data_IF_525616979853
#
_entry.id   IF_525616979853
#
_cell.length_a   1.000
_cell.length_b   1.000
_cell.length_c   1.000
_cell.angle_alpha   90.00
_cell.angle_beta   90.00
_cell.angle_gamma   90.00
#
_symmetry.space_group_name_H-M   'P 1'
#
loop_
_entity.id
_entity.type
_entity.pdbx_description
1 polymer ?
#
# COMPACT_ATOMS: atom_id res chain seq x y z
N UNK A 1 -18.97 -10.57 9.63
CA UNK A 1 -19.44 -9.72 7.81
C UNK A 1 -19.46 -10.36 6.82
N UNK A 2 -20.75 -10.64 6.83
CA UNK A 2 -20.71 -11.77 5.18
C UNK A 2 -20.76 -11.13 4.13
N UNK A 3 -20.05 -11.53 3.22
CA UNK A 3 -19.72 -10.67 1.54
C UNK A 3 -20.17 -11.71 0.84
N UNK A 4 -21.08 -11.01 -0.16
CA UNK A 4 -21.28 -11.68 -1.38
C UNK A 4 -20.76 -11.21 -2.55
N UNK A 5 -20.25 -12.07 -3.55
CA UNK A 5 -19.31 -11.51 -4.75
C UNK A 5 -20.29 -11.61 -5.56
N UNK A 6 -20.11 -10.57 -6.36
CA UNK A 6 -20.74 -9.85 -7.30
C UNK A 6 -20.00 -9.73 -9.14
N UNK A 7 -20.82 -9.23 -9.82
CA UNK A 7 -20.38 -8.94 -10.97
C UNK A 7 -19.88 -7.77 -10.53
N UNK A 8 -18.54 -7.37 -12.00
CA UNK A 8 -17.47 -6.07 -11.82
C UNK A 8 -18.92 -4.56 -12.02
N UNK A 9 -19.49 -5.34 -12.54
CA UNK A 9 -20.74 -4.09 -12.95
C UNK A 9 -21.55 -3.68 -11.62
N UNK A 10 -21.97 -4.85 -11.24
CA UNK A 10 -22.83 -4.61 -10.05
C UNK A 10 -22.29 -3.93 -8.89
N UNK A 11 -21.08 -4.57 -8.79
CA UNK A 11 -20.02 -3.84 -7.73
C UNK A 11 -19.77 -2.01 -8.23
N UNK A 12 -19.71 -1.70 -9.69
CA UNK A 12 -19.45 -0.45 -9.98
C UNK A 12 -20.96 0.49 -9.72
N UNK A 13 -21.90 -0.23 -9.64
CA UNK A 13 -23.20 1.00 -8.87
C UNK A 13 -23.43 1.18 -7.49
N UNK A 14 -21.90 0.08 -6.47
CA UNK A 14 -22.24 0.36 -5.72
C UNK A 14 -21.70 1.70 -4.96
N UNK A 15 -22.15 2.43 -3.77
CA UNK A 15 -21.82 3.98 -3.37
C UNK A 15 -20.25 3.65 -2.67
N UNK A 16 -19.67 2.79 -2.48
CA UNK A 16 -18.51 2.25 -1.95
C UNK A 16 -17.12 2.02 -2.70
N UNK A 17 -17.40 1.72 -4.68
CA UNK A 17 -16.85 1.59 -5.55
C UNK A 17 -15.57 2.90 -5.63
N UNK A 18 -14.71 2.56 -6.12
CA UNK A 18 -13.65 3.63 -6.45
C UNK A 18 -12.96 3.67 -5.67
N UNK A 19 -11.73 4.35 -5.90
CA UNK A 19 -10.76 4.98 -5.11
C UNK A 19 -10.97 6.42 -4.05
N UNK A 20 -11.14 6.42 -2.99
CA UNK A 20 -11.44 7.16 -2.22
C UNK A 20 -11.75 7.53 -0.61
N UNK A 21 -11.89 7.72 0.08
CA UNK A 21 -12.11 8.24 1.92
C UNK A 21 -10.51 7.87 2.09
N UNK A 22 -9.82 7.17 3.18
CA UNK A 22 -9.10 6.86 3.34
C UNK A 22 -8.12 5.75 2.30
N UNK A 23 -8.48 5.23 1.73
CA UNK A 23 -7.83 4.35 0.48
C UNK A 23 -6.96 5.36 -0.38
N UNK A 24 -7.82 6.95 -0.74
CA UNK A 24 -7.03 7.58 -1.61
C UNK A 24 -5.68 8.52 -0.64
N UNK A 25 -6.03 8.91 0.76
CA UNK A 25 -5.04 8.93 1.65
C UNK A 25 -3.75 7.84 1.18
N UNK A 26 -4.04 7.16 1.70
CA UNK A 26 -3.15 5.86 1.26
C UNK A 26 -2.50 6.03 -0.15
N UNK A 27 -3.36 5.90 -1.23
CA UNK A 27 -2.47 6.33 -2.33
C UNK A 27 -1.86 7.66 -2.30
N UNK A 28 -2.16 8.66 -1.80
CA UNK A 28 -1.01 9.54 -1.66
C UNK A 28 -0.10 9.73 -0.93
N UNK A 29 -0.15 9.17 0.42
CA UNK A 29 0.89 8.66 1.39
C UNK A 29 2.16 7.81 0.15
N UNK A 30 1.71 6.69 -0.36
CA UNK A 30 2.26 5.93 -1.05
C UNK A 30 2.97 7.00 -2.70
N UNK A 31 2.49 7.51 -3.21
CA UNK A 31 3.22 8.64 -4.05
C UNK A 31 4.26 9.51 -3.46
N UNK A 32 4.10 9.64 -2.26
CA UNK A 32 5.26 10.44 -1.12
C UNK A 32 6.30 10.09 -0.87
N UNK A 33 6.00 8.42 -0.41
CA UNK A 33 6.71 7.20 0.19
C UNK A 33 7.59 6.54 -1.34
N UNK A 34 7.41 6.69 -2.20
CA UNK A 34 7.67 6.35 -4.00
C UNK A 34 8.87 7.58 -3.96
N UNK A 35 7.83 9.02 -4.36
CA UNK A 35 8.91 9.74 -4.16
C UNK A 35 10.32 10.34 -3.18
N UNK A 36 9.92 10.01 -1.95
CA UNK A 36 10.96 9.61 -1.10
C UNK A 36 11.87 9.20 -1.14
N UNK A 37 11.32 7.82 -1.30
CA UNK A 37 12.33 6.45 -1.78
C UNK A 37 13.77 6.56 -2.73
N UNK A 38 13.21 8.32 -3.43
CA UNK A 38 15.20 8.69 -4.50
C UNK A 38 15.25 9.98 -3.92
N UNK A 39 14.85 10.00 -2.79
CA UNK A 39 15.27 11.87 -2.47
C UNK A 39 16.76 11.78 -2.01
N UNK A 40 17.48 10.84 -1.88
CA UNK A 40 18.63 10.73 -1.04
C UNK A 40 19.23 9.80 -2.60
N UNK A 41 18.79 9.96 -3.38
CA UNK A 41 19.76 10.07 -4.75
C UNK A 41 19.94 11.42 -5.08
N UNK A 42 19.16 12.21 -5.18
CA UNK A 42 19.08 13.73 -5.74
C UNK A 42 20.86 14.63 -5.25
N UNK A 43 20.87 13.99 -3.59
CA UNK A 43 22.54 14.80 -2.82
C UNK A 43 23.31 13.01 -2.63
N UNK A 44 23.71 12.22 -3.03
CA UNK A 44 24.61 11.20 -2.94
C UNK A 44 25.83 11.71 -1.32
N UNK A 45 26.12 12.46 -1.67
CA UNK A 45 27.02 13.67 -0.75
C UNK A 45 26.59 13.63 0.61
N UNK A 46 25.30 13.82 0.68
CA UNK A 46 24.48 14.26 1.91
C UNK A 46 24.42 12.61 2.36
N UNK A 47 24.16 11.54 1.69
CA UNK A 47 24.11 10.61 2.02
C UNK A 47 25.33 10.13 2.67
N UNK A 48 26.71 10.12 2.21
CA UNK A 48 27.64 9.52 2.49
C UNK A 48 28.47 10.49 3.75
N UNK A 49 27.98 12.07 3.99
CA UNK A 49 28.56 12.63 5.08
C UNK A 49 27.52 12.09 6.38
N UNK A 50 25.94 12.05 5.78
CA UNK A 50 25.04 11.09 7.30
C UNK A 50 25.71 9.71 7.67
N UNK A 51 25.89 9.13 6.99
CA UNK A 51 26.24 7.55 6.80
C UNK A 51 27.33 6.84 6.39
N UNK A 52 28.58 7.70 6.03
CA UNK A 52 29.68 7.34 5.89
C UNK A 52 29.76 6.33 4.63
N UNK A 53 30.51 5.09 4.94
CA UNK A 53 30.60 4.38 3.62
C UNK A 53 29.29 3.33 3.34
N UNK A 54 28.57 3.26 4.31
CA UNK A 54 27.08 2.68 4.05
C UNK A 54 26.31 3.22 2.87
N UNK A 55 26.63 4.80 2.17
CA UNK A 55 25.89 5.25 1.92
C UNK A 55 25.46 4.68 0.29
N UNK A 56 26.30 3.69 0.00
CA UNK A 56 25.90 2.82 -1.49
C UNK A 56 25.05 2.01 -1.11
N UNK A 57 24.89 0.85 0.22
CA UNK A 57 23.75 0.46 0.59
C UNK A 57 22.31 0.75 0.54
N UNK A 58 22.03 2.27 1.45
CA UNK A 58 21.45 3.09 1.50
C UNK A 58 20.60 3.60 0.60
N UNK A 59 21.53 3.90 -0.66
CA UNK A 59 21.23 4.63 -1.84
C UNK A 59 20.71 3.22 -2.12
N UNK A 60 21.12 2.17 -2.49
CA UNK A 60 20.53 1.28 -2.63
C UNK A 60 19.14 0.78 -2.44
N UNK A 61 19.05 0.73 -1.07
CA UNK A 61 17.64 0.28 -0.28
C UNK A 61 16.64 1.39 -1.39
N UNK A 62 16.65 2.92 -0.90
CA UNK A 62 16.04 3.55 -1.66
C UNK A 62 15.18 3.67 -3.36
N UNK A 63 16.43 2.90 -3.52
CA UNK A 63 15.86 2.47 -5.12
C UNK A 63 14.87 1.07 -4.99
N UNK A 64 15.35 0.12 -4.44
CA UNK A 64 14.29 -0.72 -4.08
C UNK A 64 12.60 -0.89 -3.35
N UNK A 65 13.19 0.02 -2.27
CA UNK A 65 11.76 0.27 -1.79
C UNK A 65 10.96 1.16 -3.07
N UNK A 66 11.34 2.08 -3.39
CA UNK A 66 10.69 2.77 -4.45
C UNK A 66 10.21 1.94 -5.62
N UNK A 67 10.88 1.12 -5.88
CA UNK A 67 10.34 0.05 -7.05
C UNK A 67 9.11 -0.82 -6.36
N UNK A 68 9.13 -0.92 -5.07
CA UNK A 68 8.36 -2.05 -4.59
C UNK A 68 6.87 -0.83 -4.19
N UNK A 69 6.98 0.34 -3.91
CA UNK A 69 5.73 0.64 -4.25
C UNK A 69 5.00 0.90 -5.34
N UNK A 70 5.74 0.57 -6.33
CA UNK A 70 5.23 0.24 -8.08
C UNK A 70 4.03 -0.36 -7.85
N UNK A 71 3.73 -1.56 -7.55
CA UNK A 71 2.46 -2.65 -7.72
C UNK A 71 1.34 -2.05 -7.23
N UNK A 72 1.44 -0.85 -6.46
CA UNK A 72 0.53 -0.03 -5.42
C UNK A 72 -0.09 0.66 -6.12
N UNK A 73 0.83 1.50 -6.94
CA UNK A 73 0.48 2.67 -7.41
C UNK A 73 0.22 2.41 -8.85
N UNK A 74 0.64 1.93 -9.68
CA UNK A 74 0.02 1.19 -10.54
C UNK A 74 -1.51 0.13 -10.59
N UNK A 75 -1.84 -0.81 -9.91
CA UNK A 75 -2.51 -1.11 -10.11
C UNK A 75 -4.09 -0.90 -9.55
N UNK A 76 -3.35 0.16 -8.38
CA UNK A 76 -5.13 0.95 -7.46
C UNK A 76 -5.91 1.82 -8.39
N UNK A 77 -5.19 2.60 -9.33
CA UNK A 77 -6.12 3.29 -10.18
C UNK A 77 -6.69 2.66 -11.55
N UNK A 78 -6.18 1.32 -11.55
CA UNK A 78 -6.59 0.60 -12.31
C UNK A 78 -7.57 -0.25 -12.32
N UNK A 79 -7.68 -0.21 -10.69
CA UNK A 79 -9.07 -0.90 -9.86
C UNK A 79 -8.48 -2.30 -10.08
N UNK A 80 -7.53 -2.84 -10.57
CA UNK A 80 -7.26 -4.44 -10.66
C UNK A 80 -7.06 -4.61 -9.36
N UNK A 81 -7.95 -6.38 -9.36
CA UNK A 81 -8.43 -7.63 -8.67
C UNK A 81 -6.89 -8.09 -7.75
N UNK A 82 -5.55 -8.06 -8.28
CA UNK A 82 -4.68 -7.98 -7.31
C UNK A 82 -3.61 -7.51 -6.65
N UNK A 83 -4.75 -5.88 -7.04
CA UNK A 83 -3.94 -4.54 -5.91
C UNK A 83 -3.28 -5.03 -4.61
N UNK A 84 -4.57 -5.46 -3.79
CA UNK A 84 -4.48 -6.11 -2.24
C UNK A 84 -3.70 -6.69 -1.91
N UNK A 85 -3.39 -7.94 -2.29
CA UNK A 85 -2.57 -9.03 -2.27
C UNK A 85 -0.86 -8.62 -3.00
N UNK A 86 -0.43 -8.02 -3.96
CA UNK A 86 0.47 -7.08 -4.77
C UNK A 86 1.07 -5.82 -3.83
N UNK A 87 0.11 -5.17 -3.19
CA UNK A 87 0.54 -4.14 -1.78
C UNK A 87 0.63 -4.60 -0.94
N UNK A 88 0.36 -5.92 -0.45
CA UNK A 88 0.70 -6.03 0.92
C UNK A 88 2.51 -6.81 0.63
N UNK A 89 2.06 -7.75 -0.37
CA UNK A 89 3.44 -8.49 -0.47
C UNK A 89 4.54 -7.76 -1.00
N UNK A 90 4.47 -6.23 -1.32
CA UNK A 90 5.59 -5.60 -1.77
C UNK A 90 6.20 -4.96 -0.67
N UNK A 91 5.13 -4.36 0.39
CA UNK A 91 5.23 -3.74 1.57
C UNK A 91 5.91 -4.72 2.76
N UNK A 92 5.57 -5.85 2.84
CA UNK A 92 6.63 -7.07 3.70
C UNK A 92 7.58 -7.06 3.10
N UNK A 93 7.96 -7.50 2.01
CA UNK A 93 8.87 -7.51 1.12
C UNK A 93 9.93 -5.84 1.77
N UNK A 94 9.51 -5.19 1.51
CA UNK A 94 10.02 -3.80 2.18
C UNK A 94 10.42 -3.68 3.29
N UNK A 95 9.50 -4.31 4.55
CA UNK A 95 10.00 -4.35 5.64
C UNK A 95 11.28 -5.28 5.87
N UNK A 96 11.32 -6.45 4.72
CA UNK A 96 12.01 -7.43 4.78
C UNK A 96 13.82 -6.70 4.76
N UNK A 97 13.45 -6.02 3.07
CA UNK A 97 14.76 -5.36 3.10
C UNK A 97 15.10 -4.46 3.97
N UNK A 98 14.29 -4.13 3.97
CA UNK A 98 15.07 -2.61 4.92
C UNK A 98 15.78 -3.07 6.59
N UNK A 99 15.30 -4.02 7.33
CA UNK A 99 15.73 -4.73 8.22
C UNK A 99 16.64 -5.97 8.05
N UNK A 100 17.36 -5.81 6.74
CA UNK A 100 18.24 -6.44 6.00
C UNK A 100 19.48 -5.26 6.01
N UNK A 101 19.04 -4.48 5.18
CA UNK A 101 19.88 -3.01 5.54
C UNK A 101 20.33 -3.12 6.79
N UNK A 102 19.64 -2.58 7.59
CA UNK A 102 19.56 -2.21 8.83
C UNK A 102 20.72 -2.94 9.47
N UNK A 103 20.75 -4.58 9.75
CA UNK A 103 21.69 -5.32 10.16
C UNK A 103 23.13 -5.00 9.61
N UNK A 104 23.04 -4.32 8.43
CA UNK A 104 24.64 -4.22 7.32
C UNK A 104 24.85 -2.72 7.82
N UNK A 105 23.94 -1.88 8.11
CA UNK A 105 24.24 -0.54 8.22
C UNK A 105 24.77 0.16 9.57
N UNK A 106 23.85 -0.23 10.04
CA UNK A 106 23.77 0.44 11.94
C UNK A 106 22.46 -0.45 12.27
N UNK A 107 22.18 -0.86 13.38
CA UNK A 107 20.52 -1.80 13.89
C UNK A 107 20.06 -0.24 14.51
N UNK A 108 21.14 0.30 15.90
CA UNK A 108 20.38 1.04 16.18
C UNK A 108 20.16 2.40 16.22
N UNK A 109 20.40 2.94 14.46
CA UNK A 109 20.27 4.07 14.04
C UNK A 109 18.51 3.62 13.46
N UNK A 110 18.65 2.61 12.47
CA UNK A 110 17.18 2.04 12.17
C UNK A 110 16.49 1.20 12.48
N UNK A 111 16.34 0.79 14.20
CA UNK A 111 15.47 0.30 14.55
C UNK A 111 14.11 0.95 14.54
N UNK A 112 14.12 2.38 15.21
CA UNK A 112 12.64 3.08 15.22
C UNK A 112 12.16 3.07 13.80
N UNK A 113 12.61 3.29 12.63
CA UNK A 113 12.39 3.10 11.19
C UNK A 113 11.34 2.06 11.34
N UNK A 114 12.64 0.39 11.40
CA UNK A 114 11.70 -0.74 11.09
C UNK A 114 10.82 -0.74 11.93
N UNK A 115 10.51 -0.58 13.30
CA UNK A 115 9.41 -0.85 14.37
C UNK A 115 8.20 0.10 13.44
N UNK A 116 8.08 1.37 13.19
CA UNK A 116 7.19 1.70 12.30
C UNK A 116 6.90 1.60 11.40
N UNK A 117 7.74 1.26 10.77
CA UNK A 117 7.25 0.26 8.90
C UNK A 117 6.54 -0.72 9.29
N UNK A 118 6.84 -1.24 10.29
CA UNK A 118 6.11 -3.02 10.56
C UNK A 118 4.25 -2.57 11.29
N UNK A 119 4.12 -1.36 12.03
CA UNK A 119 3.35 -1.25 12.88
C UNK A 119 2.38 -0.63 11.54
N UNK A 120 2.70 0.11 10.24
CA UNK A 120 2.07 0.88 9.27
C UNK A 120 1.68 0.33 8.33
N UNK A 121 2.65 -0.80 7.87
CA UNK A 121 2.20 -2.06 7.12
C UNK A 121 1.32 -2.89 7.45
N UNK A 122 1.30 -3.24 8.69
CA UNK A 122 0.02 -3.94 9.61
C UNK A 122 -1.10 -2.92 9.64
N UNK A 123 -1.55 -1.80 9.94
CA UNK A 123 -2.48 -1.42 9.37
C UNK A 123 -3.14 -1.09 8.12
N UNK A 124 -2.20 -1.24 7.23
CA UNK A 124 -2.99 -0.66 6.02
C UNK A 124 -3.06 -2.26 5.59
N UNK A 125 -2.61 -3.59 5.57
CA UNK A 125 -2.82 -4.52 5.37
C UNK A 125 -3.89 -5.55 5.91
N UNK A 126 -4.21 -4.56 7.35
CA UNK A 126 -5.68 -4.89 8.32
C UNK A 126 -6.69 -3.92 7.37
N UNK A 127 -6.76 -2.23 7.12
CA UNK A 127 -7.52 -1.47 6.09
C UNK A 127 -7.36 -2.54 4.70
N UNK A 128 -6.71 -2.76 4.27
CA UNK A 128 -7.15 -3.45 2.62
C UNK A 128 -7.73 -4.91 2.63
N UNK A 129 -7.89 -5.45 4.03
CA UNK A 129 -8.64 -6.41 4.08
C UNK A 129 -10.21 -6.31 5.23
N UNK A 130 -10.32 -5.27 5.56
CA UNK A 130 -11.68 -5.18 6.31
C UNK A 130 -12.02 -3.89 5.46
N UNK A 131 -11.19 -2.89 4.53
CA UNK A 131 -12.41 -1.98 3.80
C UNK A 131 -13.72 -2.39 3.32
N UNK A 132 -14.69 -1.79 3.06
CA UNK A 132 -16.02 -2.00 2.20
C UNK A 132 -15.12 -1.62 0.88
N UNK A 133 -14.84 -0.38 0.66
CA UNK A 133 -14.57 0.22 -0.37
C UNK A 133 -13.19 -0.54 -1.17
N UNK A 134 -12.16 -1.35 -0.61
CA UNK A 134 -11.38 -2.36 -0.99
C UNK A 134 -12.13 -3.60 -1.70
N UNK A 135 -13.06 -4.00 -0.47
CA UNK A 135 -13.79 -5.40 -1.01
C UNK A 135 -14.31 -5.21 -2.35
N UNK A 136 -15.20 -4.15 -2.11
CA UNK A 136 -16.16 -3.25 -3.25
C UNK A 136 -15.24 -3.06 -4.83
N UNK A 137 -14.78 -2.30 -4.82
CA UNK A 137 -13.95 -1.69 -5.88
C UNK A 137 -12.63 -2.85 -6.56
N UNK A 138 -12.25 -4.00 -5.78
CA UNK A 138 -11.04 -4.79 -5.99
C UNK A 138 -11.56 -6.04 -6.04
N UNK A 139 -12.13 -6.77 -5.37
CA UNK A 139 -12.71 -7.92 -5.08
C UNK A 139 -14.09 -8.55 -5.35
N UNK A 140 -14.71 -6.97 -5.56
CA UNK A 140 -16.22 -7.67 -6.47
C UNK A 140 -16.65 -7.93 -5.57
N UNK A 141 -17.00 -7.49 -4.10
CA UNK A 141 -17.64 -8.12 -2.85
C UNK A 141 -18.89 -6.88 -2.39
N UNK A 142 -19.98 -7.07 -2.23
CA UNK A 142 -20.70 -6.50 -1.27
C UNK A 142 -21.06 -6.84 0.14
N UNK A 143 -21.45 -5.88 1.50
CA UNK A 143 -22.15 -6.68 2.27
C UNK A 143 -23.35 -7.40 1.92
N UNK A 144 -23.78 -8.01 2.39
CA UNK A 144 -24.91 -8.90 2.03
C UNK A 144 -26.17 -8.18 2.61
N UNK A 145 -25.89 -7.25 4.24
CA UNK A 145 -26.96 -6.63 4.23
C UNK A 145 -27.46 -5.61 3.17
N UNK A 146 -26.39 -5.16 2.64
CA UNK A 146 -26.32 -3.61 2.12
C UNK A 146 -26.90 -3.85 -0.11
N UNK A 147 -26.70 -5.46 -0.04
CA UNK A 147 -26.81 -5.57 -1.11
C UNK A 147 -29.10 -6.24 -1.30
N UNK A 148 -29.11 -6.93 -0.29
CA UNK A 148 -30.78 -6.47 0.16
C UNK A 148 -31.28 -5.68 -0.27
N UNK A 149 -31.24 -4.43 0.41
CA UNK A 149 -31.45 -3.06 0.26
C UNK A 149 -31.67 -2.23 -1.15
N UNK A 150 -30.49 -2.98 -2.28
CA UNK A 150 -30.26 -2.43 -3.64
C UNK A 150 -31.29 -3.20 -3.99
N UNK A 151 -31.61 -4.35 -3.86
CA UNK A 151 -32.18 -5.42 -4.78
C UNK A 151 -34.28 -5.05 -4.45
N UNK A 152 -34.13 -4.46 -3.57
CA UNK A 152 -35.99 -4.04 -3.06
C UNK A 152 -35.84 -2.56 -3.20
N UNK A 153 -35.09 -1.98 -4.16
CA UNK A 153 -35.53 -0.57 -4.27
C UNK A 153 -36.28 -1.11 -6.53
N UNK A 154 -37.90 -0.44 -5.98
CA UNK A 154 -38.58 -0.36 -7.16
C UNK A 154 -37.54 0.34 -8.23
N UNK A 155 -37.44 -0.03 -9.82
CA UNK A 155 -36.77 1.29 -10.55
C UNK A 155 -38.32 1.35 -11.10
N UNK A 156 -38.27 2.77 -10.62
CA UNK A 156 -38.96 4.10 -10.71
C UNK A 156 -38.94 4.64 -12.43
#
# INVERSE_FOLDING_TARGET
>A
MDWKDVTPEEAAENRYYGVGGWLLVFYVLGVLGFLASFAGLLSLEMLKRTFGDNYIILAGLGVVQGILYLPFLILAPQKHPLMPRAAISALWLSVVVTAIAGMVADPSQMMGQLIFSVVMVALFAWYLRKSKRVNVTYLHRVPVEEHADTAERPTD
#
